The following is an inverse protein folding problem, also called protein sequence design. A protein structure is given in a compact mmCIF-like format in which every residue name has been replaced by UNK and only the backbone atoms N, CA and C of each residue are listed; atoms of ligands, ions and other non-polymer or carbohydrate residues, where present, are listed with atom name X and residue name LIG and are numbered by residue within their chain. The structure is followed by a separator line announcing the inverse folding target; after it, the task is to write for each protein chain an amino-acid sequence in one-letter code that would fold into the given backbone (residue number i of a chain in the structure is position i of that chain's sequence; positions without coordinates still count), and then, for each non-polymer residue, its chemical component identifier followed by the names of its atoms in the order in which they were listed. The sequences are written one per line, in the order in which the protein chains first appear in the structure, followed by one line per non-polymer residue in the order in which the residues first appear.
data_IF_447325981171
#
_entry.id   IF_447325981171
#
_cell.length_a   1.000
_cell.length_b   1.000
_cell.length_c   1.000
_cell.angle_alpha   90.00
_cell.angle_beta   90.00
_cell.angle_gamma   90.00
#
_symmetry.space_group_name_H-M   'P 1'
#
loop_
_entity.id
_entity.type
_entity.pdbx_description
1 polymer ?
#
# COMPACT_ATOMS: atom_id res chain seq x y z
N UNK A 1 5.14 16.27 -16.86
CA UNK A 1 3.73 16.02 -17.38
C UNK A 1 3.69 14.44 -16.71
N UNK A 2 4.53 13.60 -15.95
CA UNK A 2 4.18 12.98 -14.88
C UNK A 2 3.44 13.06 -14.15
N UNK A 3 3.33 14.19 -13.47
CA UNK A 3 2.64 14.76 -12.08
C UNK A 3 1.33 15.55 -12.01
N UNK A 4 0.63 14.90 -13.26
CA UNK A 4 -0.43 15.53 -13.68
C UNK A 4 -1.40 13.93 -12.98
N UNK A 5 -0.72 13.29 -13.65
CA UNK A 5 -1.32 11.61 -14.01
C UNK A 5 -1.33 10.86 -12.56
N UNK A 6 -0.97 11.61 -11.40
CA UNK A 6 -0.88 10.94 -10.11
C UNK A 6 -2.23 11.58 -8.82
N UNK A 7 -3.03 12.65 -9.89
CA UNK A 7 -3.92 13.25 -8.90
C UNK A 7 -4.77 11.94 -8.59
N UNK A 8 -4.87 12.15 -7.24
CA UNK A 8 -6.21 11.69 -6.38
C UNK A 8 -6.89 12.34 -5.62
N UNK A 9 -8.29 11.89 -5.52
CA UNK A 9 -8.63 11.97 -4.12
C UNK A 9 -8.45 11.05 -3.35
N UNK A 10 -8.47 11.40 -1.53
CA UNK A 10 -8.50 10.50 -0.72
C UNK A 10 -9.81 10.08 -0.33
N UNK A 11 -10.76 10.52 -0.53
CA UNK A 11 -11.82 10.26 -0.14
C UNK A 11 -12.80 10.85 -1.09
N UNK A 12 -13.00 9.89 -1.96
CA UNK A 12 -14.16 10.60 -3.34
C UNK A 12 -15.01 10.37 -3.12
N UNK A 13 -15.97 10.09 -2.44
CA UNK A 13 -17.21 9.91 -2.01
C UNK A 13 -17.68 11.45 -1.34
N UNK A 14 -16.71 12.22 -0.64
CA UNK A 14 -17.19 13.37 0.26
C UNK A 14 -17.46 14.87 -1.17
N UNK A 15 -17.23 14.37 -2.62
CA UNK A 15 -17.64 15.02 -3.94
C UNK A 15 -18.76 15.04 -3.59
N UNK A 16 -19.97 14.03 -3.48
CA UNK A 16 -21.20 13.98 -3.25
C UNK A 16 -22.21 15.17 -2.21
N UNK A 17 -21.19 15.74 -1.78
CA UNK A 17 -21.91 17.00 -0.75
C UNK A 17 -21.58 18.11 -1.61
N UNK A 18 -21.17 17.90 -2.85
CA UNK A 18 -21.54 19.29 -3.73
C UNK A 18 -22.78 19.35 -4.56
N UNK A 19 -23.43 17.76 -4.22
CA UNK A 19 -25.13 17.96 -5.02
C UNK A 19 -25.86 18.62 -3.73
N UNK A 20 -25.93 18.16 -2.86
CA UNK A 20 -27.41 18.99 -1.81
C UNK A 20 -26.92 20.36 -1.85
N UNK A 21 -25.33 20.70 -1.79
CA UNK A 21 -24.96 22.07 -1.87
C UNK A 21 -25.75 23.51 -3.36
N UNK A 22 -25.61 22.41 -4.20
CA UNK A 22 -26.20 23.52 -5.65
C UNK A 22 -27.98 23.15 -5.27
N UNK A 23 -27.93 21.90 -4.74
CA UNK A 23 -30.33 21.69 -4.46
C UNK A 23 -30.43 23.18 -3.08
N UNK A 24 -29.37 23.12 -2.37
CA UNK A 24 -30.17 24.19 -1.38
C UNK A 24 -29.93 25.64 -1.96
N UNK A 25 -28.71 25.93 -2.72
CA UNK A 25 -28.80 27.01 -3.50
C UNK A 25 -29.68 26.96 -4.58
N UNK A 26 -30.35 26.42 -5.28
CA UNK A 26 -31.10 26.29 -5.91
C UNK A 26 -32.51 26.70 -5.50
N UNK A 27 -33.14 25.88 -4.17
CA UNK A 27 -33.85 26.39 -3.28
C UNK A 27 -33.89 27.80 -3.23
N UNK A 28 -32.79 27.91 -2.52
CA UNK A 28 -32.70 29.21 -1.68
C UNK A 28 -33.42 30.42 -2.81
N UNK A 29 -32.02 30.33 -4.22
CA UNK A 29 -32.56 31.29 -5.10
C UNK A 29 -33.95 31.17 -5.83
N UNK A 30 -34.90 30.02 -5.60
CA UNK A 30 -35.98 30.13 -6.36
C UNK A 30 -37.40 30.49 -5.19
N UNK A 31 -36.34 30.65 -3.63
CA UNK A 31 -37.61 31.10 -2.81
C UNK A 31 -37.27 32.71 -2.88
N UNK A 32 -36.43 33.04 -3.15
CA UNK A 32 -35.81 34.88 -3.12
C UNK A 32 -36.63 35.17 -4.06
N UNK A 33 -37.63 34.92 -4.90
CA UNK A 33 -38.67 35.71 -5.77
C UNK A 33 -40.11 35.77 -5.23
N UNK A 34 -39.60 36.94 -4.15
CA UNK A 34 -41.04 37.61 -3.02
C UNK A 34 -42.27 37.21 -4.08
N UNK A 35 -42.32 37.51 -5.07
CA UNK A 35 -43.67 37.72 -5.93
C UNK A 35 -43.82 36.36 -6.93
N UNK A 36 -43.45 35.56 -6.71
CA UNK A 36 -43.68 33.94 -7.05
C UNK A 36 -45.47 33.42 -7.37
N UNK A 37 -45.64 33.66 -6.03
CA UNK A 37 -47.12 33.26 -5.55
C UNK A 37 -48.12 33.94 -5.66
N UNK A 38 -47.36 35.85 -6.16
CA UNK A 38 -48.30 36.88 -6.84
C UNK A 38 -48.79 36.84 -8.17
N UNK A 39 -47.52 36.38 -9.01
CA UNK A 39 -47.34 36.42 -11.20
C UNK A 39 -48.25 35.17 -11.09
N UNK A 40 -48.56 34.07 -10.38
CA UNK A 40 -49.61 32.94 -10.37
C UNK A 40 -51.12 33.39 -10.77
N UNK A 41 -51.16 34.57 -9.50
CA UNK A 41 -52.66 34.94 -9.83
C UNK A 41 -53.20 36.52 -9.89
N UNK A 42 -52.44 37.23 -10.27
CA UNK A 42 -52.36 38.66 -10.64
C UNK A 42 -52.06 39.12 -12.27
N UNK A 43 -52.72 39.88 -12.71
CA UNK A 43 -51.97 40.51 -14.26
C UNK A 43 -50.98 41.11 -14.26
N UNK A 44 -49.93 40.90 -14.95
CA UNK A 44 -48.52 40.96 -14.80
C UNK A 44 -48.21 42.72 -15.18
N UNK A 45 -49.65 43.87 -15.58
CA UNK A 45 -49.35 45.02 -15.87
C UNK A 45 -49.59 45.59 -14.51
N UNK A 46 -50.68 45.42 -13.95
CA UNK A 46 -50.76 45.22 -12.30
C UNK A 46 -49.79 45.14 -11.37
N UNK A 47 -49.11 44.55 -11.32
CA UNK A 47 -47.67 43.77 -10.56
C UNK A 47 -46.45 44.83 -10.76
N UNK A 48 -46.48 45.18 -11.96
CA UNK A 48 -45.20 46.13 -12.21
C UNK A 48 -45.93 47.39 -11.51
N UNK A 49 -46.76 47.92 -11.49
CA UNK A 49 -47.23 49.19 -10.92
C UNK A 49 -47.46 49.06 -9.51
N UNK A 50 -47.50 48.04 -8.68
CA UNK A 50 -47.53 47.78 -7.29
C UNK A 50 -45.98 47.10 -6.90
N UNK A 51 -45.39 46.57 -7.30
CA UNK A 51 -43.42 46.37 -7.30
C UNK A 51 -43.13 47.79 -6.74
N UNK A 52 -43.10 48.19 -5.81
CA UNK A 52 -42.13 49.07 -5.20
C UNK A 52 -40.46 48.26 -5.76
N UNK A 53 -39.93 49.15 -6.29
CA UNK A 53 -38.45 48.52 -6.94
C UNK A 53 -38.00 48.43 -5.94
N UNK A 54 -37.35 47.83 -5.35
CA UNK A 54 -36.70 47.13 -4.25
C UNK A 54 -35.35 47.14 -5.31
N UNK A 55 -34.34 48.25 -5.26
CA UNK A 55 -32.93 47.80 -5.79
C UNK A 55 -32.49 46.23 -5.06
N UNK A 56 -32.87 45.40 -5.87
CA UNK A 56 -32.01 44.12 -5.62
C UNK A 56 -30.79 44.39 -5.49
N UNK A 57 -29.93 44.84 -4.41
CA UNK A 57 -28.45 44.93 -4.19
C UNK A 57 -28.98 43.11 -4.13
N UNK A 58 -28.14 42.16 -5.20
CA UNK A 58 -28.37 40.70 -4.93
C UNK A 58 -27.59 40.92 -4.46
N UNK A 59 -28.21 40.06 -3.04
CA UNK A 59 -27.29 39.26 -1.84
C UNK A 59 -26.04 38.44 -2.19
N UNK A 60 -25.43 38.88 -2.79
CA UNK A 60 -24.12 37.96 -2.98
C UNK A 60 -23.31 37.26 -1.74
N UNK A 61 -23.75 37.58 -0.65
CA UNK A 61 -23.98 36.99 0.14
C UNK A 61 -23.66 35.15 0.04
N UNK A 62 -25.06 34.94 -0.70
CA UNK A 62 -25.69 33.50 -1.35
C UNK A 62 -24.61 32.89 -2.03
N UNK A 63 -23.81 33.53 -3.00
CA UNK A 63 -22.64 33.47 -3.87
C UNK A 63 -21.33 32.57 -3.10
N UNK A 64 -21.28 33.68 -1.95
CA UNK A 64 -20.34 33.77 -1.14
C UNK A 64 -20.26 32.25 -0.63
N UNK A 65 -21.01 32.19 -0.06
CA UNK A 65 -21.85 30.88 1.17
C UNK A 65 -21.43 29.51 0.15
N UNK A 66 -21.82 29.41 -0.92
CA UNK A 66 -22.25 28.18 -1.95
C UNK A 66 -20.66 28.39 -2.68
N UNK A 67 -19.54 29.46 -2.75
CA UNK A 67 -17.86 29.43 -2.81
C UNK A 67 -17.59 28.61 -1.83
N UNK A 68 -17.50 29.42 -0.46
CA UNK A 68 -17.42 28.78 0.36
C UNK A 68 -17.70 27.08 0.64
N UNK A 69 -18.59 26.66 0.74
CA UNK A 69 -18.58 25.64 0.65
C UNK A 69 -18.55 24.63 0.03
N UNK A 70 -18.77 24.95 -1.19
CA UNK A 70 -17.85 24.12 -2.54
C UNK A 70 -16.33 23.85 -1.92
N UNK A 71 -15.55 24.84 -1.66
CA UNK A 71 -14.21 24.89 -1.25
C UNK A 71 -13.97 23.87 0.07
N UNK A 72 -14.83 23.88 0.72
CA UNK A 72 -14.73 23.15 2.16
C UNK A 72 -15.12 21.52 1.40
N UNK A 73 -16.06 21.41 0.11
CA UNK A 73 -16.27 19.75 0.02
C UNK A 73 -14.79 19.05 -0.96
N UNK A 74 -14.15 20.50 -1.44
CA UNK A 74 -13.03 19.84 -2.18
C UNK A 74 -12.06 19.82 -0.90
N UNK A 75 -11.67 20.44 -0.37
CA UNK A 75 -10.67 20.63 0.85
C UNK A 75 -10.76 19.10 1.98
N UNK A 76 -11.97 18.85 1.58
CA UNK A 76 -12.73 17.49 2.83
C UNK A 76 -12.50 16.27 1.82
N UNK A 77 -12.44 16.38 0.62
CA UNK A 77 -12.27 15.49 -0.14
C UNK A 77 -10.64 14.75 -0.40
N UNK A 78 -9.63 15.73 -0.02
CA UNK A 78 -8.35 15.26 0.00
C UNK A 78 -7.49 15.18 -1.32
N UNK A 79 -7.69 16.73 -2.25
CA UNK A 79 -6.68 16.62 -3.13
C UNK A 79 -5.35 16.14 -2.64
N UNK A 80 -4.72 14.98 -3.23
CA UNK A 80 -3.70 14.76 -2.80
C UNK A 80 -2.51 13.72 -4.43
N UNK A 81 -1.42 14.81 -4.51
CA UNK A 81 -0.37 14.20 -5.13
C UNK A 81 0.71 13.32 -5.00
N UNK A 82 0.91 13.18 -3.72
CA UNK A 82 1.55 12.28 -2.78
C UNK A 82 0.05 10.78 -2.87
N UNK A 83 0.78 9.60 -3.02
CA UNK A 83 -0.15 8.50 -2.34
C UNK A 83 0.65 8.48 -1.17
N UNK A 84 -0.46 7.98 -0.38
CA UNK A 84 0.05 7.60 0.99
C UNK A 84 0.72 6.14 1.19
N UNK A 85 1.89 5.97 2.18
CA UNK A 85 2.20 4.87 1.82
C UNK A 85 1.86 4.03 2.61
N UNK A 86 0.98 2.87 2.29
CA UNK A 86 0.08 1.89 2.57
C UNK A 86 1.07 1.47 3.44
N UNK A 87 -0.05 1.33 4.58
CA UNK A 87 0.20 0.41 6.07
C UNK A 87 0.85 -0.79 5.74
N UNK A 88 0.19 -1.26 4.45
CA UNK A 88 0.60 -2.92 3.94
C UNK A 88 2.46 -3.36 3.42
N UNK A 89 2.95 -1.98 3.29
CA UNK A 89 4.31 -2.09 3.05
C UNK A 89 4.93 -2.16 3.70
N UNK A 90 4.58 -2.00 5.48
CA UNK A 90 5.36 -2.54 6.44
C UNK A 90 5.50 -4.20 6.97
N UNK A 91 4.18 -4.77 6.46
CA UNK A 91 3.65 -6.26 6.62
C UNK A 91 4.40 -6.76 5.48
N UNK A 92 5.93 -6.47 5.47
CA UNK A 92 6.74 -7.61 4.62
C UNK A 92 6.59 -8.96 5.51
N UNK A 93 5.80 -10.19 4.77
CA UNK A 93 5.34 -11.33 5.10
C UNK A 93 7.15 -11.54 5.22
N UNK A 94 7.30 -13.18 6.45
CA UNK A 94 8.94 -12.94 6.59
C UNK A 94 9.16 -14.29 5.49
N UNK A 95 10.79 -14.50 5.19
CA UNK A 95 10.54 -15.16 4.03
C UNK A 95 12.15 -15.69 4.55
N UNK A 96 12.04 -17.50 5.02
CA UNK A 96 12.80 -18.10 5.59
C UNK A 96 13.67 -18.79 3.79
N UNK A 97 15.14 -18.86 4.08
CA UNK A 97 15.85 -19.31 3.07
C UNK A 97 16.09 -20.59 3.29
N UNK A 98 15.86 -21.87 3.04
CA UNK A 98 16.12 -22.99 2.98
C UNK A 98 18.17 -23.69 1.89
N UNK A 99 18.74 -23.99 2.49
CA UNK A 99 19.82 -23.52 2.04
C UNK A 99 20.60 -24.76 1.90
N UNK A 100 20.03 -25.67 0.90
CA UNK A 100 21.53 -27.38 1.05
C UNK A 100 22.72 -26.97 1.43
N UNK A 101 23.72 -27.71 2.27
CA UNK A 101 25.28 -27.79 1.95
C UNK A 101 25.55 -29.02 2.41
N UNK A 102 25.35 -29.71 1.33
CA UNK A 102 25.84 -31.36 1.46
C UNK A 102 27.06 -31.30 0.30
N UNK A 103 27.69 -32.40 0.10
CA UNK A 103 29.08 -32.26 -0.72
C UNK A 103 28.67 -32.21 -2.45
N UNK A 104 27.34 -32.22 -2.74
CA UNK A 104 26.66 -32.45 -3.72
C UNK A 104 26.74 -30.64 -4.46
N UNK A 105 26.75 -29.57 -3.34
CA UNK A 105 26.59 -28.62 -3.51
C UNK A 105 28.12 -27.78 -3.99
N UNK A 106 29.50 -28.79 -4.00
CA UNK A 106 30.04 -28.17 -4.18
C UNK A 106 30.68 -28.18 -5.57
N UNK A 107 29.78 -28.75 -6.26
CA UNK A 107 29.92 -28.93 -8.00
C UNK A 107 29.95 -27.71 -8.60
N UNK A 108 31.14 -28.24 -9.79
CA UNK A 108 31.30 -26.94 -10.38
C UNK A 108 30.71 -27.15 -11.75
N UNK A 109 29.40 -27.24 -12.19
CA UNK A 109 28.81 -27.51 -13.26
C UNK A 109 28.46 -26.01 -13.71
N UNK A 110 27.92 -25.15 -11.98
CA UNK A 110 27.89 -24.41 -12.50
C UNK A 110 28.75 -23.32 -11.37
N UNK A 111 29.53 -22.45 -12.72
CA UNK A 111 31.09 -20.97 -11.80
C UNK A 111 30.35 -20.56 -11.13
N UNK A 112 30.92 -20.01 -9.88
CA UNK A 112 32.22 -21.24 -9.30
C UNK A 112 32.22 -22.70 -8.91
N UNK A 113 30.78 -22.61 -7.77
CA UNK A 113 30.38 -24.34 -7.35
C UNK A 113 29.35 -23.46 -7.33
N UNK A 114 28.49 -24.47 -7.25
CA UNK A 114 26.83 -24.56 -6.81
C UNK A 114 25.96 -23.60 -5.67
N UNK A 115 26.97 -24.44 -4.84
CA UNK A 115 27.26 -23.39 -3.19
C UNK A 115 27.81 -21.79 -3.22
N UNK A 116 28.88 -21.35 -3.98
CA UNK A 116 29.03 -20.47 -3.97
C UNK A 116 28.03 -19.46 -4.89
N UNK A 117 27.42 -19.83 -6.21
CA UNK A 117 26.22 -19.36 -6.96
C UNK A 117 25.31 -19.28 -6.07
N UNK A 118 24.72 -19.81 -4.81
CA UNK A 118 23.81 -20.06 -3.97
C UNK A 118 24.01 -18.87 -2.91
N UNK A 119 24.86 -18.61 -2.42
CA UNK A 119 25.55 -17.28 -1.35
C UNK A 119 25.26 -16.40 -2.15
N UNK A 120 26.12 -16.30 -3.48
CA UNK A 120 25.53 -14.67 -4.53
C UNK A 120 24.13 -14.14 -4.28
N UNK A 121 23.42 -15.34 -4.73
CA UNK A 121 21.72 -15.46 -4.91
C UNK A 121 21.49 -14.92 -3.91
N UNK A 122 22.04 -15.61 -2.71
CA UNK A 122 21.66 -15.12 -1.43
C UNK A 122 21.89 -13.71 -0.84
N UNK A 123 22.92 -13.22 -1.16
CA UNK A 123 22.98 -11.70 -1.16
C UNK A 123 22.58 -10.80 -2.23
N UNK A 124 22.20 -11.42 -3.01
CA UNK A 124 21.27 -10.36 -4.07
C UNK A 124 20.01 -10.47 -3.30
N UNK A 125 19.50 -11.28 -3.02
CA UNK A 125 17.94 -11.71 -2.23
C UNK A 125 18.22 -10.99 -1.07
N UNK A 126 18.91 -10.60 -0.79
CA UNK A 126 19.20 -10.14 1.16
C UNK A 126 18.71 -8.56 0.61
N UNK A 127 19.86 -8.13 -0.76
CA UNK A 127 19.95 -6.81 -0.95
C UNK A 127 18.81 -5.66 -1.77
N UNK A 128 17.73 -7.17 -2.39
CA UNK A 128 16.69 -6.58 -2.99
C UNK A 128 15.29 -6.42 -1.70
N UNK A 129 15.77 -7.13 -0.85
CA UNK A 129 14.54 -7.36 0.69
C UNK A 129 14.87 -6.33 1.51
N UNK A 130 16.19 -5.76 1.50
CA UNK A 130 16.40 -5.07 2.61
C UNK A 130 14.94 -4.16 3.36
N UNK A 131 15.33 -4.77 4.38
CA UNK A 131 14.46 -3.85 6.20
C UNK A 131 13.15 -4.74 5.74
N UNK A 132 13.40 -6.28 4.79
CA UNK A 132 11.99 -7.09 5.21
C UNK A 132 12.45 -8.26 5.77
N UNK A 133 11.81 -9.03 6.73
CA UNK A 133 11.77 -9.85 7.58
C UNK A 133 13.05 -11.20 6.80
N UNK A 134 13.73 -11.77 6.72
CA UNK A 134 14.69 -13.10 6.20
C UNK A 134 15.75 -13.54 7.14
N UNK A 135 15.12 -15.15 7.08
CA UNK A 135 16.08 -16.21 8.11
C UNK A 135 16.63 -17.23 7.01
N UNK A 136 17.31 -17.66 7.67
CA UNK A 136 18.25 -18.83 7.02
C UNK A 136 17.99 -20.22 7.92
N UNK A 137 17.98 -21.18 7.28
CA UNK A 137 17.97 -22.72 7.58
C UNK A 137 19.09 -23.31 6.43
N UNK A 138 20.16 -24.15 7.07
CA UNK A 138 21.09 -25.15 6.27
C UNK A 138 20.19 -26.12 6.78
N UNK A 139 21.10 -26.70 5.58
CA UNK A 139 20.11 -28.34 5.87
C UNK A 139 21.19 -28.97 4.86
N UNK A 140 21.35 -30.44 5.23
CA UNK A 140 21.87 -31.98 4.65
C UNK A 140 21.15 -32.75 4.92
N UNK A 141 21.93 -33.83 5.72
CA UNK A 141 20.89 -34.91 6.37
C UNK A 141 20.39 -35.09 7.56
N UNK A 142 20.63 -33.15 8.27
CA UNK A 142 19.66 -32.35 9.28
C UNK A 142 19.51 -30.84 9.11
N UNK A 143 18.44 -30.47 9.47
CA UNK A 143 18.30 -28.81 9.44
C UNK A 143 18.39 -28.32 10.71
N UNK A 144 19.07 -27.26 10.86
CA UNK A 144 19.51 -26.02 11.31
C UNK A 144 19.15 -24.57 11.09
N UNK A 145 18.60 -24.25 12.14
CA UNK A 145 18.41 -22.47 12.38
C UNK A 145 19.31 -22.14 12.50
N UNK A 146 19.70 -21.51 11.08
CA UNK A 146 21.63 -20.38 11.73
C UNK A 146 20.77 -19.27 11.62
N UNK A 147 19.86 -18.22 11.53
CA UNK A 147 18.93 -17.24 11.83
C UNK A 147 17.49 -17.18 11.56
N UNK A 148 16.92 -16.40 12.79
CA UNK A 148 15.44 -16.55 12.64
C UNK A 148 15.37 -14.97 11.71
N UNK A 149 14.05 -15.05 11.36
CA UNK A 149 13.66 -14.11 10.38
C UNK A 149 14.21 -12.51 10.95
N UNK A 150 14.84 -11.69 10.77
CA UNK A 150 15.28 -10.45 11.05
C UNK A 150 15.38 -9.55 9.51
N UNK A 151 15.18 -8.11 10.29
CA UNK A 151 15.34 -7.40 9.00
C UNK A 151 16.80 -6.76 8.79
N UNK A 152 17.39 -7.36 9.86
CA UNK A 152 19.03 -7.06 8.92
C UNK A 152 19.17 -8.35 7.99
N UNK A 153 19.18 -7.83 6.75
CA UNK A 153 19.02 -8.84 5.99
C UNK A 153 20.71 -9.00 5.04
N UNK A 154 21.76 -8.20 5.93
CA UNK A 154 23.01 -8.00 5.42
C UNK A 154 23.59 -8.96 6.26
N UNK A 155 22.90 -9.58 7.51
CA UNK A 155 23.63 -9.91 8.40
C UNK A 155 22.88 -11.41 7.76
N UNK A 156 22.09 -11.85 7.19
CA UNK A 156 21.86 -13.42 6.62
C UNK A 156 22.60 -13.50 5.69
N UNK A 157 23.25 -12.45 4.74
CA UNK A 157 23.70 -12.99 3.68
C UNK A 157 25.69 -13.10 4.39
N UNK A 158 25.98 -12.23 5.53
CA UNK A 158 27.15 -13.03 5.70
C UNK A 158 27.01 -14.14 6.52
N UNK A 159 26.20 -14.77 6.92
CA UNK A 159 25.55 -15.96 7.98
C UNK A 159 25.68 -17.09 6.76
N UNK A 160 25.15 -16.75 5.53
CA UNK A 160 25.41 -17.72 4.45
C UNK A 160 26.41 -17.97 3.74
N UNK A 161 27.46 -17.19 4.13
CA UNK A 161 28.61 -17.36 3.15
C UNK A 161 29.69 -18.41 4.08
N UNK A 162 29.27 -18.63 5.46
CA UNK A 162 29.83 -19.22 6.65
C UNK A 162 29.31 -20.91 6.22
N UNK A 163 28.10 -21.06 5.70
CA UNK A 163 27.81 -22.38 5.49
C UNK A 163 28.27 -23.23 4.62
N UNK A 164 28.86 -24.35 4.87
CA UNK A 164 29.23 -25.21 3.54
C UNK A 164 29.27 -26.82 4.43
N UNK A 165 29.27 -28.03 3.73
CA UNK A 165 29.41 -28.99 4.00
C UNK A 165 29.90 -29.88 5.17
N UNK A 166 31.01 -29.23 5.38
CA UNK A 166 31.95 -28.91 6.75
C UNK A 166 31.70 -28.97 7.73
N UNK A 167 30.38 -27.90 7.94
CA UNK A 167 29.40 -27.65 9.70
C UNK A 167 28.40 -28.57 9.65
N UNK A 168 28.26 -29.13 8.48
CA UNK A 168 26.49 -29.87 8.94
C UNK A 168 27.35 -31.11 9.10
N UNK A 169 26.09 -31.80 10.86
CA UNK A 169 26.20 -32.78 11.27
C UNK A 169 26.41 -34.36 10.86
N UNK A 170 25.69 -34.10 9.84
CA UNK A 170 25.29 -35.63 8.91
C UNK A 170 24.91 -34.91 7.47
N UNK A 171 25.65 -35.61 6.57
CA UNK A 171 25.80 -35.70 5.42
C UNK A 171 24.16 -36.31 4.69
N UNK A 172 23.97 -35.56 3.50
CA UNK A 172 22.62 -36.15 3.43
C UNK A 172 21.05 -35.17 2.92
N UNK A 173 20.15 -35.67 2.62
CA UNK A 173 19.06 -34.61 1.45
C UNK A 173 18.12 -34.85 2.92
N UNK A 174 17.64 -33.96 3.50
CA UNK A 174 16.73 -34.11 4.52
C UNK A 174 15.28 -32.88 4.55
N UNK A 175 15.38 -32.13 2.71
CA UNK A 175 14.64 -31.41 3.52
C UNK A 175 13.11 -30.83 3.79
N UNK A 176 12.50 -32.25 3.71
CA UNK A 176 11.54 -32.56 4.85
C UNK A 176 11.48 -31.88 6.01
N UNK A 177 12.74 -31.72 7.00
CA UNK A 177 13.08 -31.61 8.19
C UNK A 177 13.40 -29.89 7.98
N UNK A 178 14.33 -29.30 6.88
CA UNK A 178 14.12 -27.74 7.02
C UNK A 178 12.91 -27.35 6.30
N UNK A 179 11.94 -28.05 6.00
CA UNK A 179 10.60 -27.25 5.66
C UNK A 179 9.78 -27.19 7.25
N UNK A 180 10.02 -28.43 7.62
CA UNK A 180 8.77 -28.54 9.05
C UNK A 180 9.55 -27.47 10.03
N UNK A 181 11.02 -27.44 10.04
CA UNK A 181 11.32 -26.28 10.89
C UNK A 181 11.11 -24.75 10.25
N UNK A 182 10.79 -24.58 9.17
CA UNK A 182 10.89 -23.11 8.52
C UNK A 182 9.03 -22.83 8.91
N UNK A 183 8.51 -24.31 8.49
CA UNK A 183 7.07 -23.90 9.02
C UNK A 183 6.96 -23.46 10.61
N UNK A 184 7.36 -24.41 11.48
CA UNK A 184 6.88 -24.07 12.97
C UNK A 184 7.50 -22.64 13.30
N UNK A 185 8.62 -21.71 12.86
CA UNK A 185 8.89 -20.57 12.88
C UNK A 185 8.06 -19.50 11.83
N UNK A 186 7.61 -19.93 10.88
CA UNK A 186 6.77 -19.11 10.62
C UNK A 186 5.44 -18.87 11.12
N UNK A 187 5.11 -20.47 11.37
CA UNK A 187 3.56 -20.25 11.71
C UNK A 187 3.26 -19.39 13.79
N UNK A 188 4.89 -19.77 14.29
CA UNK A 188 4.98 -19.06 15.64
C UNK A 188 5.01 -17.00 14.97
N UNK A 189 4.97 -16.50 14.14
CA UNK A 189 4.78 -15.13 13.62
C UNK A 189 3.56 -14.77 13.32
N UNK A 190 2.98 -13.87 14.03
CA UNK A 190 1.88 -13.84 13.36
C UNK A 190 1.83 -12.89 11.96
N UNK A 191 1.54 -12.91 11.05
CA UNK A 191 1.69 -12.82 9.56
C UNK A 191 2.12 -13.56 8.03
N UNK A 192 1.97 -14.18 8.66
CA UNK A 192 1.97 -15.92 7.96
C UNK A 192 3.82 -15.36 7.09
N UNK A 193 4.12 -16.09 6.17
CA UNK A 193 5.31 -16.53 5.23
C UNK A 193 5.88 -16.84 4.06
N UNK A 194 6.61 -16.95 3.17
CA UNK A 194 7.53 -17.54 2.28
C UNK A 194 8.61 -18.70 2.67
N UNK A 195 8.43 -19.67 1.93
CA UNK A 195 9.98 -20.33 2.07
C UNK A 195 10.41 -20.42 0.48
N UNK A 196 11.99 -19.93 0.45
CA UNK A 196 12.84 -20.05 -0.54
C UNK A 196 13.96 -21.73 -0.39
N UNK A 197 13.86 -22.65 -1.50
CA UNK A 197 14.56 -23.49 -1.41
C UNK A 197 15.56 -23.24 -2.60
N UNK A 198 17.11 -23.41 -1.79
CA UNK A 198 18.16 -23.43 -2.63
C UNK A 198 19.11 -24.74 -2.47
N UNK A 199 18.81 -25.37 -3.44
CA UNK A 199 19.15 -26.51 -3.45
C UNK A 199 19.44 -26.97 -4.93
N UNK A 200 20.17 -28.46 -5.36
CA UNK A 200 21.12 -28.93 -6.25
C UNK A 200 20.11 -29.96 -7.50
N UNK A 201 18.96 -28.85 -7.86
CA UNK A 201 17.85 -30.09 -8.70
C UNK A 201 16.89 -30.86 -7.93
#
# INVERSE_FOLDING_TARGET
MESLIRFHFLRPEWLLLALPALGVWWIWRRSQDPLRGWRDQMDPELLSALAIQHDGRGDHSAQWLLVGWLLAVIAIAGPAWRPEPSPFAEDASALMILLKADASMEQKDLAPSRLERARLKIADLAEARKGQPLGLIAYAGSAHLVLPPTKDTAVVAQMATEIGPEIMPVPGDRLDLAMTLAGELIAEKAGGGSMVIVADA
#
